data_IF_142777426850
#
_entry.id   IF_142777426850
#
_cell.length_a   1.000
_cell.length_b   1.000
_cell.length_c   1.000
_cell.angle_alpha   90.00
_cell.angle_beta   90.00
_cell.angle_gamma   90.00
#
_symmetry.space_group_name_H-M   'P 1'
#
loop_
_entity.id
_entity.type
_entity.pdbx_description
1 polymer ?
#
# COMPACT_ATOMS: atom_id res chain seq x y z
N UNK A 1 -54.79 -9.87 -17.15
CA UNK A 1 -53.44 -8.80 -17.46
C UNK A 1 -52.98 -8.89 -16.32
N UNK A 2 -52.01 -9.54 -16.29
CA UNK A 2 -50.46 -9.35 -16.89
C UNK A 2 -49.91 -7.98 -16.79
N UNK A 3 -49.14 -7.77 -15.64
CA UNK A 3 -47.97 -7.12 -15.71
C UNK A 3 -48.02 -6.75 -14.29
N UNK A 4 -46.82 -7.55 -13.82
CA UNK A 4 -45.39 -7.45 -13.84
C UNK A 4 -44.64 -6.40 -13.80
N UNK A 5 -43.79 -6.44 -12.24
CA UNK A 5 -42.56 -5.94 -12.76
C UNK A 5 -42.23 -4.21 -11.66
N UNK A 6 -42.19 -4.09 -10.47
CA UNK A 6 -41.78 -3.19 -10.25
C UNK A 6 -40.51 -3.36 -9.04
N UNK A 7 -39.46 -4.21 -9.53
CA UNK A 7 -38.42 -4.70 -8.80
C UNK A 7 -37.15 -3.62 -8.96
N UNK A 8 -37.16 -2.98 -8.01
CA UNK A 8 -36.46 -2.10 -6.64
C UNK A 8 -35.22 -2.84 -6.49
N UNK A 9 -34.17 -3.08 -7.88
CA UNK A 9 -33.33 -3.61 -7.69
C UNK A 9 -32.35 -2.38 -6.59
N UNK A 10 -32.16 -2.40 -5.02
CA UNK A 10 -31.55 -1.08 -4.63
C UNK A 10 -30.17 -2.26 -4.65
N UNK A 11 -29.05 -1.91 -6.04
CA UNK A 11 -28.12 -2.68 -5.50
C UNK A 11 -27.41 -1.92 -4.64
N UNK A 12 -26.70 -2.50 -3.78
CA UNK A 12 -26.22 -2.12 -1.79
C UNK A 12 -24.70 -2.10 -2.30
N UNK A 13 -24.29 -1.04 -3.71
CA UNK A 13 -22.84 -0.80 -3.56
C UNK A 13 -21.95 -1.13 -2.21
N UNK A 14 -21.88 -2.15 -1.41
CA UNK A 14 -20.91 -2.17 -0.54
C UNK A 14 -19.33 -1.45 -1.08
N UNK A 15 -19.20 -0.57 -0.17
CA UNK A 15 -17.89 0.75 -0.74
C UNK A 15 -17.51 -0.33 0.27
N UNK A 16 -16.47 -1.53 -0.02
CA UNK A 16 -15.00 -1.64 0.59
C UNK A 16 -14.31 -1.13 0.78
N UNK A 17 -14.08 -0.30 2.20
CA UNK A 17 -12.94 0.60 2.38
C UNK A 17 -12.02 0.17 2.12
N UNK A 18 -10.84 0.49 1.03
CA UNK A 18 -9.43 0.21 1.07
C UNK A 18 -8.41 0.46 2.39
N UNK A 19 -8.28 0.44 3.11
CA UNK A 19 -7.85 0.21 4.35
C UNK A 19 -6.11 -0.29 4.02
N UNK A 20 -5.41 0.82 4.32
CA UNK A 20 -3.99 0.78 4.08
C UNK A 20 -3.50 -0.13 5.38
N UNK A 21 -2.60 -0.76 5.21
CA UNK A 21 -2.29 -1.69 6.11
C UNK A 21 -0.63 -0.72 6.62
N UNK A 22 -0.34 -0.85 8.14
CA UNK A 22 0.95 -0.32 8.46
C UNK A 22 1.66 -1.03 8.91
N UNK A 23 3.24 -0.94 8.60
CA UNK A 23 4.28 -1.44 8.80
C UNK A 23 5.25 -1.11 9.24
N UNK A 24 5.76 -0.98 10.26
CA UNK A 24 7.30 -0.27 11.06
C UNK A 24 8.41 -1.48 11.13
N UNK A 25 9.72 -1.02 10.99
CA UNK A 25 11.03 -1.36 10.58
C UNK A 25 11.99 -1.07 10.62
N UNK A 26 13.00 -1.54 10.25
CA UNK A 26 13.99 -1.37 9.57
C UNK A 26 14.56 -1.54 8.15
N UNK A 27 14.97 -0.49 7.41
CA UNK A 27 15.19 -0.71 6.08
C UNK A 27 16.67 -1.77 5.95
N UNK A 28 16.53 -2.88 5.65
CA UNK A 28 17.56 -3.90 5.15
C UNK A 28 18.61 -3.51 3.50
N UNK A 29 17.47 -3.27 2.87
CA UNK A 29 17.61 -3.21 1.19
C UNK A 29 16.97 -1.47 0.58
N UNK A 30 17.56 -1.32 -0.39
CA UNK A 30 16.95 -0.34 -1.01
C UNK A 30 17.32 -0.90 -2.66
N UNK A 31 16.56 -1.09 -3.48
CA UNK A 31 16.37 -1.41 -5.33
C UNK A 31 16.08 -0.45 -6.01
N UNK A 32 17.00 0.83 -6.18
CA UNK A 32 16.37 1.67 -7.25
C UNK A 32 16.14 1.85 -8.31
N UNK A 33 16.48 0.49 -8.73
CA UNK A 33 15.94 0.22 -10.28
C UNK A 33 14.06 -0.07 -10.38
N UNK A 34 13.95 -0.89 -9.19
CA UNK A 34 12.43 -1.59 -9.01
C UNK A 34 12.01 -0.38 -8.17
N UNK A 35 12.46 0.72 -7.52
CA UNK A 35 11.80 1.27 -6.40
C UNK A 35 11.15 0.43 -5.44
N UNK A 36 11.95 -0.39 -5.06
CA UNK A 36 11.42 -1.26 -3.70
C UNK A 36 12.50 -0.90 -2.40
N UNK A 37 11.68 -1.11 -1.28
CA UNK A 37 12.59 -1.28 -0.36
C UNK A 37 12.05 -2.54 0.68
N UNK A 38 13.48 -3.13 1.22
CA UNK A 38 12.96 -4.39 1.98
C UNK A 38 13.33 -4.16 3.59
N UNK A 39 12.19 -4.81 4.38
CA UNK A 39 12.16 -3.96 5.56
C UNK A 39 12.76 -5.23 6.51
N UNK A 40 13.07 -5.23 7.59
CA UNK A 40 13.89 -6.08 8.45
C UNK A 40 12.77 -7.51 9.07
N UNK A 41 11.41 -7.50 8.51
CA UNK A 41 10.42 -8.69 8.45
C UNK A 41 10.60 -9.00 7.27
N UNK A 42 11.49 -9.45 6.53
CA UNK A 42 11.67 -9.48 4.89
C UNK A 42 11.02 -9.65 4.07
N UNK A 43 9.99 -8.45 4.06
CA UNK A 43 8.84 -7.58 3.63
C UNK A 43 9.42 -6.93 2.28
N UNK A 44 9.17 -7.38 0.78
CA UNK A 44 9.23 -5.98 0.55
C UNK A 44 8.31 -5.09 0.04
N UNK A 45 8.27 -3.65 -0.05
CA UNK A 45 7.33 -2.80 0.14
C UNK A 45 8.04 -1.76 -1.47
N UNK A 46 7.04 -1.06 -2.45
CA UNK A 46 6.81 -0.30 -3.64
C UNK A 46 6.71 1.14 -2.95
N UNK A 47 8.17 1.75 -3.10
CA UNK A 47 8.24 3.25 -2.89
C UNK A 47 6.67 3.59 -4.50
N UNK A 48 6.20 5.01 -4.13
CA UNK A 48 5.46 5.34 -5.00
C UNK A 48 6.23 6.19 -5.96
N UNK A 49 5.71 6.38 -7.47
CA UNK A 49 6.68 6.18 -8.83
C UNK A 49 7.51 7.83 -8.38
N UNK A 50 7.35 8.53 -7.50
CA UNK A 50 7.82 10.09 -7.22
C UNK A 50 9.00 10.23 -6.14
N UNK A 51 9.21 8.95 -5.06
CA UNK A 51 9.58 8.81 -4.05
C UNK A 51 11.19 9.19 -4.30
N UNK A 52 12.09 10.17 -3.46
CA UNK A 52 12.74 10.25 -3.63
C UNK A 52 13.94 9.32 -2.59
N UNK A 53 14.75 8.14 -3.63
CA UNK A 53 15.38 7.08 -3.18
C UNK A 53 16.73 7.73 -2.04
N UNK A 54 17.21 8.87 -2.73
CA UNK A 54 18.24 9.56 -1.94
C UNK A 54 18.54 9.86 -0.62
N UNK A 55 16.94 10.25 0.03
CA UNK A 55 16.86 10.46 0.90
C UNK A 55 16.95 9.20 2.11
N UNK A 56 16.83 8.15 1.55
CA UNK A 56 16.69 6.62 2.22
C UNK A 56 17.89 5.78 2.70
N UNK A 57 18.46 5.13 3.67
CA UNK A 57 19.21 4.66 3.77
C UNK A 57 19.54 3.34 4.76
N UNK A 58 19.69 2.14 4.16
CA UNK A 58 19.92 0.90 5.11
C UNK A 58 20.09 0.95 6.73
N UNK A 59 19.63 0.71 7.46
CA UNK A 59 19.40 0.75 8.89
C UNK A 59 18.26 1.91 9.35
N UNK A 60 18.01 2.60 8.38
CA UNK A 60 16.79 3.56 8.94
C UNK A 60 15.39 2.92 9.53
N UNK A 61 15.56 3.46 10.67
CA UNK A 61 13.81 2.77 10.65
C UNK A 61 12.55 3.97 10.50
N UNK A 62 11.47 3.14 9.99
CA UNK A 62 10.53 3.58 9.17
C UNK A 62 8.92 3.58 9.66
N UNK A 63 8.33 4.14 9.30
CA UNK A 63 6.97 3.38 9.53
C UNK A 63 6.28 3.98 8.09
N UNK A 64 5.42 2.97 7.64
CA UNK A 64 5.06 2.46 6.52
C UNK A 64 3.66 2.86 6.10
N UNK A 65 2.53 3.41 5.78
CA UNK A 65 1.02 2.77 5.35
C UNK A 65 1.29 2.53 3.73
N UNK A 66 0.57 1.05 3.61
CA UNK A 66 0.76 0.72 2.26
C UNK A 66 -0.41 -0.78 1.77
N UNK A 67 -0.69 -0.20 0.81
CA UNK A 67 -1.82 -1.03 0.11
C UNK A 67 -1.51 -2.03 -0.66
N UNK A 68 -2.32 -3.23 -0.50
CA UNK A 68 -1.98 -4.45 -1.78
C UNK A 68 -2.33 -4.68 -3.31
N UNK A 69 -1.83 -3.82 -3.87
CA UNK A 69 -2.06 -3.83 -5.28
C UNK A 69 -1.57 -5.00 -5.80
N UNK A 70 -2.62 -5.61 -6.17
CA UNK A 70 -1.81 -6.86 -7.23
C UNK A 70 -1.62 -8.07 -6.49
N UNK A 71 -1.07 -7.72 -5.74
CA UNK A 71 0.33 -8.95 -4.88
C UNK A 71 1.66 -7.59 -4.41
N UNK A 72 1.12 -6.56 -4.59
CA UNK A 72 3.09 -5.84 -4.18
C UNK A 72 2.02 -4.70 -3.13
N UNK A 73 3.01 -4.71 -2.17
CA UNK A 73 3.20 -3.95 -1.42
C UNK A 73 3.31 -2.47 -1.74
N UNK A 74 1.78 -2.14 -1.95
CA UNK A 74 2.60 -0.42 -2.35
C UNK A 74 2.52 0.84 -1.53
N UNK A 75 3.45 1.11 -1.02
CA UNK A 75 3.50 2.48 -0.19
C UNK A 75 2.87 3.78 -0.85
N UNK A 76 1.77 3.93 0.51
CA UNK A 76 0.74 5.23 -0.11
C UNK A 76 1.18 6.31 1.11
N UNK A 77 1.91 5.84 2.53
CA UNK A 77 2.73 6.84 3.21
C UNK A 77 3.93 6.68 3.83
N UNK A 78 4.38 7.02 4.33
CA UNK A 78 6.00 6.88 4.55
C UNK A 78 6.68 7.99 5.73
N UNK A 79 6.68 7.86 6.82
CA UNK A 79 7.81 8.57 8.15
C UNK A 79 8.85 8.15 8.19
N UNK A 80 9.80 8.84 7.92
CA UNK A 80 10.93 8.38 8.46
C UNK A 80 11.74 8.93 10.09
N UNK A 81 11.91 7.89 10.99
CA UNK A 81 12.52 8.33 12.14
C UNK A 81 13.82 8.72 11.73
N UNK A 82 14.19 10.39 12.40
CA UNK A 82 15.73 10.63 12.22
C UNK A 82 16.61 10.25 13.49
#
# INVERSE_FOLDING_TARGET
MRILIGFFAASLMMSIAAFAAEAEGTIQAIDTEKLTITLDDGKSYKLPGEFDVAALKEGMDVLLAYDEVSGENLITDMELFE
#
